data_IF_355194012250
#
_entry.id   IF_355194012250
#
_cell.length_a   1.000
_cell.length_b   1.000
_cell.length_c   1.000
_cell.angle_alpha   90.00
_cell.angle_beta   90.00
_cell.angle_gamma   90.00
#
_symmetry.space_group_name_H-M   'P 1'
#
loop_
_entity.id
_entity.type
_entity.pdbx_description
1 polymer ?
#
# COMPACT_ATOMS: atom_id res chain seq x y z
N UNK A 1 4.10 -5.39 -27.75
CA UNK A 1 3.83 -6.42 -26.63
C UNK A 1 4.98 -7.63 -26.88
N UNK A 2 5.73 -7.58 -26.04
CA UNK A 2 6.80 -8.48 -25.29
C UNK A 2 6.10 -9.31 -24.28
N UNK A 3 5.92 -10.55 -24.94
CA UNK A 3 5.50 -11.62 -24.08
C UNK A 3 7.38 -12.53 -24.02
N UNK A 4 7.41 -12.21 -22.19
CA UNK A 4 8.53 -12.76 -22.18
C UNK A 4 8.10 -14.25 -21.47
N UNK A 5 8.09 -15.30 -22.01
CA UNK A 5 8.15 -16.47 -21.47
C UNK A 5 9.29 -16.86 -20.19
N UNK A 6 9.26 -17.16 -19.12
CA UNK A 6 9.76 -17.48 -18.41
C UNK A 6 10.25 -19.00 -18.76
N UNK A 7 11.05 -20.09 -18.45
CA UNK A 7 11.39 -21.26 -18.42
C UNK A 7 10.24 -22.04 -17.58
N UNK A 8 9.54 -21.60 -16.73
CA UNK A 8 8.05 -22.09 -16.29
C UNK A 8 6.97 -22.11 -16.90
N UNK A 9 6.80 -22.03 -18.35
CA UNK A 9 6.15 -22.34 -18.99
C UNK A 9 4.46 -22.42 -18.74
N UNK A 10 4.29 -21.40 -17.76
CA UNK A 10 2.44 -21.42 -17.25
C UNK A 10 1.76 -19.76 -16.74
N UNK A 11 2.95 -19.32 -16.68
CA UNK A 11 2.93 -17.34 -16.52
C UNK A 11 3.24 -16.61 -17.68
N UNK A 12 1.88 -15.49 -18.25
CA UNK A 12 2.15 -14.39 -18.81
C UNK A 12 2.08 -13.38 -17.81
N UNK A 13 2.92 -12.05 -17.95
CA UNK A 13 2.96 -10.96 -17.87
C UNK A 13 2.76 -9.95 -18.54
N UNK A 14 2.14 -9.07 -17.97
CA UNK A 14 2.16 -7.50 -19.00
C UNK A 14 2.33 -6.30 -17.76
N UNK A 15 2.82 -5.36 -18.10
CA UNK A 15 2.83 -4.00 -17.37
C UNK A 15 1.70 -3.47 -17.04
N UNK A 16 2.13 -3.12 -16.03
CA UNK A 16 0.03 -1.92 -15.57
C UNK A 16 0.88 -0.27 -16.14
N UNK A 17 -0.28 0.11 -16.31
CA UNK A 17 0.17 2.00 -16.29
C UNK A 17 -0.30 2.18 -14.87
N UNK A 18 0.05 3.30 -14.45
CA UNK A 18 1.61 3.99 -15.13
C UNK A 18 2.29 3.07 -14.56
N UNK A 19 2.50 2.33 -13.87
CA UNK A 19 3.50 1.45 -12.81
C UNK A 19 2.13 0.42 -12.47
N UNK A 20 3.32 -1.01 -12.57
CA UNK A 20 2.85 -2.57 -12.26
C UNK A 20 3.19 -3.81 -13.12
N UNK A 21 2.70 -4.78 -12.64
CA UNK A 21 3.15 -5.84 -12.89
C UNK A 21 1.53 -6.50 -12.71
N UNK A 22 1.13 -7.04 -14.28
CA UNK A 22 0.21 -8.24 -14.14
C UNK A 22 0.47 -9.93 -14.73
N UNK A 23 0.58 -10.66 -13.80
CA UNK A 23 0.59 -11.92 -14.00
C UNK A 23 -0.32 -12.76 -13.47
N UNK A 24 -0.10 -13.54 -14.92
CA UNK A 24 -1.81 -14.11 -15.35
C UNK A 24 -1.39 -15.88 -15.48
N UNK A 25 -1.81 -16.79 -14.35
CA UNK A 25 -1.79 -18.13 -14.74
C UNK A 25 -3.18 -19.07 -15.60
N UNK A 26 -2.67 -19.69 -16.16
CA UNK A 26 -3.79 -20.54 -16.68
C UNK A 26 -4.99 -21.08 -16.11
N UNK A 27 -4.93 -20.79 -14.70
CA UNK A 27 -6.29 -21.34 -13.57
C UNK A 27 -5.61 -22.27 -12.86
N UNK A 28 -5.59 -22.48 -11.36
CA UNK A 28 -5.26 -23.70 -10.98
C UNK A 28 -3.73 -23.87 -10.41
N UNK A 29 -3.34 -22.56 -11.40
CA UNK A 29 -1.88 -22.14 -10.49
C UNK A 29 -1.79 -22.29 -9.16
N UNK A 30 -1.04 -22.40 -8.19
CA UNK A 30 -0.70 -21.68 -7.20
C UNK A 30 0.23 -20.69 -6.84
N UNK A 31 -0.02 -19.74 -6.38
CA UNK A 31 1.39 -18.74 -5.94
C UNK A 31 3.22 -19.31 -5.61
N UNK A 32 2.59 -20.57 -4.93
CA UNK A 32 3.81 -21.19 -4.65
C UNK A 32 4.79 -22.01 -5.79
N UNK A 33 4.12 -22.06 -6.93
CA UNK A 33 4.54 -22.60 -8.32
C UNK A 33 5.58 -21.62 -8.71
N UNK A 34 5.36 -19.64 -8.56
CA UNK A 34 6.57 -19.32 -8.68
C UNK A 34 7.60 -19.05 -7.76
N UNK A 35 8.91 -19.24 -7.47
CA UNK A 35 9.53 -18.96 -6.78
C UNK A 35 9.34 -17.17 -6.00
N UNK A 36 9.77 -17.48 -4.39
CA UNK A 36 9.19 -16.25 -4.03
C UNK A 36 10.54 -15.17 -4.26
N UNK A 37 11.61 -15.59 -4.21
CA UNK A 37 12.66 -14.59 -4.87
C UNK A 37 12.17 -13.74 -6.29
N UNK A 38 11.77 -14.54 -7.38
CA UNK A 38 11.16 -14.29 -8.84
C UNK A 38 10.06 -13.06 -8.55
N UNK A 39 8.99 -13.52 -7.69
CA UNK A 39 7.69 -12.23 -6.83
C UNK A 39 8.74 -11.21 -6.77
N UNK A 40 9.51 -11.34 -5.60
CA UNK A 40 10.26 -10.01 -4.69
C UNK A 40 10.71 -9.57 -5.73
N UNK A 41 11.71 -9.73 -6.35
CA UNK A 41 12.35 -8.88 -7.77
C UNK A 41 10.86 -8.20 -8.59
N UNK A 42 10.23 -9.03 -9.36
CA UNK A 42 9.15 -8.23 -9.74
C UNK A 42 8.50 -7.45 -9.07
N UNK A 43 8.21 -7.31 -7.94
CA UNK A 43 7.54 -6.20 -6.89
C UNK A 43 8.60 -5.01 -6.68
N UNK A 44 9.73 -5.43 -7.06
CA UNK A 44 10.66 -4.37 -6.68
C UNK A 44 10.97 -3.82 -8.04
N UNK A 45 10.80 -4.22 -8.98
CA UNK A 45 11.24 -3.82 -10.29
C UNK A 45 9.73 -3.03 -10.83
N UNK A 46 8.35 -3.59 -10.36
CA UNK A 46 7.27 -2.83 -10.73
C UNK A 46 6.35 -2.18 -9.39
N UNK A 47 6.84 -1.85 -8.33
CA UNK A 47 6.06 -1.27 -7.08
C UNK A 47 4.78 -2.56 -6.59
N UNK A 48 3.89 -2.53 -7.57
CA UNK A 48 3.01 -3.35 -7.66
C UNK A 48 2.89 -4.67 -8.20
N UNK A 49 2.45 -6.18 -8.01
CA UNK A 49 2.22 -7.01 -8.40
C UNK A 49 0.73 -7.38 -8.46
N UNK A 50 0.03 -7.58 -9.56
CA UNK A 50 -1.24 -8.54 -9.69
C UNK A 50 -1.24 -9.76 -9.74
N UNK A 51 -1.89 -10.97 -9.24
CA UNK A 51 -1.40 -12.37 -9.59
C UNK A 51 -2.99 -12.34 -9.63
N UNK A 52 -3.26 -13.30 -10.74
CA UNK A 52 -4.49 -13.43 -11.31
C UNK A 52 -4.28 -15.06 -12.13
N UNK A 53 -5.81 -15.70 -11.64
CA UNK A 53 -5.78 -17.22 -12.31
C UNK A 53 -4.88 -17.86 -10.95
N UNK A 54 -4.54 -17.80 -10.03
CA UNK A 54 -3.54 -18.47 -9.11
C UNK A 54 -5.29 -18.78 -7.91
N UNK A 55 -4.74 -19.78 -6.92
CA UNK A 55 -5.62 -20.39 -6.15
C UNK A 55 -5.71 -19.52 -4.78
N UNK A 56 -6.54 -19.07 -4.16
CA UNK A 56 -7.08 -18.23 -3.46
C UNK A 56 -6.51 -19.72 -2.11
N UNK A 57 -5.18 -18.87 -0.93
CA UNK A 57 -5.22 -20.20 0.42
C UNK A 57 -6.06 -19.62 1.07
N UNK A 58 -5.83 -20.74 1.63
CA UNK A 58 -7.00 -20.84 3.49
C UNK A 58 -5.99 -19.52 4.56
N UNK A 59 -7.00 -19.25 5.46
CA UNK A 59 -6.09 -18.00 6.39
C UNK A 59 -4.48 -18.04 6.76
N UNK A 60 -4.83 -19.33 7.46
CA UNK A 60 -3.21 -20.05 7.96
C UNK A 60 -2.48 -20.51 6.78
N UNK A 61 -2.86 -20.95 6.14
CA UNK A 61 -1.41 -21.02 4.36
C UNK A 61 -1.06 -19.83 3.99
N UNK A 62 -2.14 -18.54 4.00
CA UNK A 62 -1.26 -17.38 3.70
C UNK A 62 -0.82 -16.57 4.23
N UNK A 63 -0.96 -16.64 5.55
CA UNK A 63 0.01 -16.21 6.70
C UNK A 63 1.54 -16.99 6.40
N UNK A 64 1.24 -18.61 6.76
CA UNK A 64 2.36 -19.42 5.75
C UNK A 64 3.43 -19.55 4.77
N UNK A 65 2.96 -18.80 3.60
CA UNK A 65 3.09 -18.94 2.72
C UNK A 65 3.90 -17.39 2.87
N UNK A 66 3.75 -15.97 3.74
CA UNK A 66 4.40 -14.77 3.53
C UNK A 66 5.06 -14.69 4.77
N UNK A 67 5.25 -15.66 5.41
CA UNK A 67 6.60 -16.21 6.09
C UNK A 67 8.01 -16.47 5.84
N UNK A 68 7.58 -16.75 4.32
CA UNK A 68 8.89 -17.49 3.56
C UNK A 68 9.41 -15.75 2.79
N UNK A 69 8.75 -14.86 3.34
CA UNK A 69 9.41 -13.51 2.59
C UNK A 69 10.31 -12.98 3.83
N UNK A 70 9.81 -13.09 4.91
CA UNK A 70 9.95 -12.64 5.96
C UNK A 70 8.84 -12.33 7.43
N UNK A 71 9.49 -12.02 8.48
CA UNK A 71 8.97 -11.79 9.25
C UNK A 71 7.69 -10.99 9.31
N UNK A 72 6.51 -12.27 9.92
CA UNK A 72 4.85 -11.78 9.50
C UNK A 72 4.60 -10.37 10.88
N UNK A 73 4.17 -8.98 10.16
CA UNK A 73 3.55 -8.08 11.60
C UNK A 73 2.53 -9.34 12.07
N UNK A 74 2.60 -8.74 13.47
CA UNK A 74 0.99 -9.55 14.17
C UNK A 74 0.34 -8.48 14.84
N UNK A 75 -0.84 -8.48 14.80
CA UNK A 75 -1.56 -7.23 14.89
C UNK A 75 -2.70 -8.10 15.91
N UNK A 76 -3.77 -7.02 16.65
CA UNK A 76 -4.42 -7.41 17.79
C UNK A 76 -5.07 -8.79 17.15
N UNK A 77 -5.84 -8.77 15.53
CA UNK A 77 -6.68 -9.48 15.64
C UNK A 77 -6.23 -11.03 14.44
N UNK A 78 -4.48 -10.71 15.08
CA UNK A 78 -3.41 -11.45 14.38
C UNK A 78 -2.62 -11.38 13.00
N UNK A 79 -2.69 -12.19 12.48
CA UNK A 79 -1.47 -12.14 11.49
C UNK A 79 -1.78 -11.63 10.05
N UNK A 80 -3.32 -12.23 9.94
CA UNK A 80 -3.83 -11.43 8.70
C UNK A 80 -5.04 -10.58 9.31
N UNK A 81 -5.13 -9.24 8.63
CA UNK A 81 -6.42 -8.78 8.71
C UNK A 81 -7.50 -8.88 8.01
N UNK A 82 -8.78 -9.56 8.32
CA UNK A 82 -10.27 -9.63 7.24
C UNK A 82 -10.29 -7.84 7.10
N UNK A 83 -10.24 -7.40 6.25
CA UNK A 83 -10.72 -6.25 5.39
C UNK A 83 -12.30 -6.36 5.22
N UNK A 84 -12.92 -5.91 5.92
CA UNK A 84 -14.60 -5.75 5.53
C UNK A 84 -15.13 -4.98 6.22
N UNK A 85 -15.89 -4.55 5.31
CA UNK A 85 -16.62 -2.83 5.91
C UNK A 85 -17.81 -3.14 6.70
N UNK A 86 -17.16 -2.52 7.70
CA UNK A 86 -18.11 -3.00 9.66
C UNK A 86 -19.69 -1.45 9.53
N UNK A 87 -20.73 -2.03 9.84
CA UNK A 87 -21.94 -1.05 10.26
C UNK A 87 -21.25 -0.13 11.16
N UNK A 88 -20.72 -0.30 12.57
CA UNK A 88 -19.55 0.59 13.25
C UNK A 88 -18.56 0.51 13.44
N UNK A 89 -17.60 0.75 12.48
CA UNK A 89 -15.94 0.58 12.67
C UNK A 89 -15.24 1.68 13.94
N UNK A 90 -14.48 1.23 14.41
CA UNK A 90 -13.60 2.09 15.80
C UNK A 90 -12.39 2.78 14.58
N UNK A 91 -12.72 1.65 13.35
CA UNK A 91 -11.09 2.48 12.57
C UNK A 91 -11.76 2.76 11.06
N UNK A 92 -11.50 3.80 10.67
CA UNK A 92 -11.32 4.67 9.45
C UNK A 92 -11.06 3.51 8.29
N UNK A 93 -10.38 2.75 8.73
CA UNK A 93 -10.22 1.73 7.53
C UNK A 93 -11.38 0.65 7.36
N UNK A 94 -12.00 0.49 7.74
CA UNK A 94 -13.18 -0.83 8.20
C UNK A 94 -14.37 0.35 7.86
N UNK A 95 -14.56 1.65 7.68
CA UNK A 95 -15.30 2.09 7.01
C UNK A 95 -15.84 2.08 5.57
N UNK A 96 -17.07 2.42 5.23
CA UNK A 96 -17.35 2.63 3.52
C UNK A 96 -16.84 3.73 3.28
N UNK A 97 -16.02 4.72 3.74
CA UNK A 97 -15.49 6.16 3.12
C UNK A 97 -13.87 5.69 2.09
N UNK A 98 -13.26 6.85 1.69
CA UNK A 98 -12.24 6.90 1.25
C UNK A 98 -11.18 6.28 2.84
N UNK A 99 -10.13 6.28 2.26
CA UNK A 99 -8.64 5.53 2.74
C UNK A 99 -7.87 6.69 2.06
N UNK A 100 -7.37 7.96 2.95
CA UNK A 100 -6.49 9.01 2.46
C UNK A 100 -5.03 8.23 2.46
N UNK A 101 -3.75 8.71 1.22
CA UNK A 101 -2.86 8.04 1.48
C UNK A 101 -1.74 7.87 2.99
N UNK A 102 -1.27 6.44 3.06
CA UNK A 102 -0.46 6.09 4.26
C UNK A 102 0.48 5.25 3.51
N UNK A 103 1.40 5.13 4.48
CA UNK A 103 2.16 3.82 4.33
C UNK A 103 1.92 2.77 5.44
N UNK A 104 1.89 1.31 5.35
CA UNK A 104 2.02 0.51 6.33
C UNK A 104 2.64 0.16 7.64
N UNK A 105 2.70 0.49 8.85
CA UNK A 105 3.36 0.61 9.80
C UNK A 105 3.88 1.70 10.18
N UNK A 106 3.50 2.79 10.47
CA UNK A 106 3.89 3.86 10.68
C UNK A 106 4.20 3.89 12.00
N UNK A 107 3.39 3.39 12.92
CA UNK A 107 3.75 3.88 14.24
C UNK A 107 3.80 2.21 14.85
N UNK A 108 4.89 1.63 14.24
CA UNK A 108 5.32 0.02 14.98
C UNK A 108 6.95 0.01 15.00
N UNK A 109 7.74 -0.58 15.97
CA UNK A 109 8.67 -1.34 15.69
C UNK A 109 9.53 -1.25 14.50
N UNK A 110 8.98 -1.89 13.63
CA UNK A 110 9.90 -2.30 12.26
C UNK A 110 8.55 -1.70 11.39
N UNK A 111 8.80 -1.55 9.96
CA UNK A 111 7.93 -0.83 9.11
C UNK A 111 8.30 -2.28 8.26
N UNK A 112 7.14 -2.67 7.57
CA UNK A 112 6.81 -4.12 6.62
C UNK A 112 7.49 -3.47 5.59
N UNK A 113 8.09 -4.43 4.79
CA UNK A 113 8.79 -4.31 3.42
C UNK A 113 7.39 -4.52 2.30
N UNK A 114 6.90 -5.40 2.84
CA UNK A 114 6.03 -5.81 2.03
C UNK A 114 4.54 -6.00 2.30
N UNK A 115 3.42 -5.55 1.66
CA UNK A 115 1.89 -6.41 1.90
C UNK A 115 1.37 -7.19 0.67
N UNK A 116 0.55 -8.17 1.88
CA UNK A 116 0.05 -8.88 0.49
C UNK A 116 -1.65 -9.00 0.56
N UNK A 117 -2.07 -8.65 -0.21
CA UNK A 117 -4.17 -8.89 -0.41
C UNK A 117 -3.98 -9.97 -0.87
N UNK A 118 -5.48 -11.11 -0.52
CA UNK A 118 -5.76 -11.54 -1.37
C UNK A 118 -7.24 -11.11 -1.22
N UNK A 119 -8.15 -11.08 -2.46
CA UNK A 119 -9.63 -10.96 -2.54
C UNK A 119 -10.63 -11.51 -2.66
N UNK A 120 -10.88 -12.43 -1.43
CA UNK A 120 -11.84 -13.70 -1.34
C UNK A 120 -13.40 -12.93 -2.11
N UNK A 121 -13.72 -11.94 -1.81
CA UNK A 121 -14.80 -10.97 -2.35
C UNK A 121 -14.78 -9.91 -3.12
N UNK A 122 -15.25 -9.53 -4.28
CA UNK A 122 -15.09 -7.97 -4.62
C UNK A 122 -16.34 -8.09 -6.14
N UNK A 123 -17.25 -7.09 -6.10
CA UNK A 123 -17.81 -6.63 -7.78
C UNK A 123 -17.02 -5.07 -7.97
N UNK A 124 -16.35 -5.72 -8.94
CA UNK A 124 -15.74 -4.56 -9.96
C UNK A 124 -16.57 -3.77 -10.11
N UNK A 125 -16.19 -2.61 -10.00
CA UNK A 125 -16.79 -1.28 -10.37
C UNK A 125 -17.55 -0.69 -9.27
N UNK A 126 -17.71 -1.36 -8.04
CA UNK A 126 -18.42 -0.97 -7.18
C UNK A 126 -17.59 -0.07 -6.12
N UNK A 127 -16.64 1.10 -6.44
CA UNK A 127 -15.73 1.57 -5.44
C UNK A 127 -14.69 0.71 -4.71
N UNK A 128 -14.03 1.42 -3.80
CA UNK A 128 -13.24 0.82 -2.92
C UNK A 128 -11.84 0.32 -3.31
N UNK A 129 -11.56 0.54 -5.14
CA UNK A 129 -10.27 0.45 -5.44
C UNK A 129 -9.23 0.74 -3.96
N UNK A 130 -7.94 0.01 -4.14
CA UNK A 130 -6.65 0.55 -3.84
C UNK A 130 -5.87 0.99 -4.18
N UNK A 131 -5.67 2.37 -4.18
CA UNK A 131 -5.14 3.23 -4.68
C UNK A 131 -3.20 3.19 -4.45
N UNK A 132 -2.66 3.06 -5.10
CA UNK A 132 -0.91 2.78 -4.77
C UNK A 132 -0.69 4.02 -5.70
N UNK A 133 0.43 4.84 -5.02
CA UNK A 133 0.83 6.17 -5.33
C UNK A 133 2.90 5.68 -5.56
N UNK A 134 3.24 5.91 -6.51
CA UNK A 134 4.66 5.78 -6.95
C UNK A 134 5.36 6.85 -6.37
N UNK A 135 5.64 6.85 -5.27
CA UNK A 135 6.64 8.36 -3.96
C UNK A 135 7.80 7.25 -5.01
N UNK A 136 8.31 6.79 -5.70
CA UNK A 136 9.95 6.99 -6.17
C UNK A 136 10.16 7.52 -7.65
N UNK A 137 8.86 7.62 -8.07
CA UNK A 137 8.29 8.33 -9.52
C UNK A 137 8.47 10.14 -8.98
N UNK A 138 7.47 10.17 -8.07
CA UNK A 138 7.24 11.63 -7.90
C UNK A 138 8.35 12.23 -6.88
N UNK A 139 9.18 11.62 -6.43
CA UNK A 139 10.66 12.01 -6.13
C UNK A 139 11.35 12.46 -6.88
N UNK A 140 11.37 11.37 -8.04
CA UNK A 140 12.50 11.65 -9.27
C UNK A 140 11.92 13.13 -9.76
N UNK A 141 11.26 12.88 -11.03
CA UNK A 141 10.50 14.05 -11.44
C UNK A 141 10.21 15.06 -10.89
N UNK A 142 10.50 15.51 -9.59
CA UNK A 142 10.51 16.73 -8.76
C UNK A 142 12.07 17.39 -9.75
N UNK A 143 12.20 18.73 -9.36
CA UNK A 143 13.02 19.69 -9.74
C UNK A 143 14.09 19.54 -8.75
N UNK A 144 15.07 20.38 -9.43
CA UNK A 144 16.15 19.89 -8.20
C UNK A 144 16.23 20.88 -7.20
N UNK A 145 15.57 21.94 -7.11
CA UNK A 145 15.34 22.78 -6.11
C UNK A 145 14.08 22.14 -4.85
N UNK A 146 13.36 21.41 -5.49
CA UNK A 146 12.22 21.08 -4.79
C UNK A 146 12.55 19.83 -4.05
N UNK A 147 13.68 18.73 -4.35
CA UNK A 147 14.41 17.64 -3.82
C UNK A 147 15.09 18.40 -2.96
N UNK A 148 16.09 19.41 -3.32
CA UNK A 148 16.95 20.10 -2.04
C UNK A 148 15.77 20.44 -1.15
N UNK A 149 14.63 21.37 -1.01
CA UNK A 149 13.65 21.65 -0.17
C UNK A 149 13.16 20.19 0.53
N UNK A 150 12.92 19.20 0.13
CA UNK A 150 12.50 18.08 0.65
C UNK A 150 13.47 17.20 1.37
N UNK A 151 14.44 17.44 0.94
CA UNK A 151 15.76 16.90 1.80
C UNK A 151 15.71 17.05 3.18
N UNK A 152 15.21 18.30 3.58
CA UNK A 152 15.75 19.05 5.15
C UNK A 152 14.27 18.84 5.76
N UNK A 153 13.11 18.70 5.15
CA UNK A 153 11.93 18.16 5.93
C UNK A 153 12.11 16.69 6.55
N UNK A 154 11.19 17.60 7.99
CA UNK A 154 10.95 16.29 8.72
C UNK A 154 8.86 16.17 9.00
N UNK A 155 8.01 14.92 9.05
CA UNK A 155 7.04 14.98 9.84
C UNK A 155 6.85 14.49 10.76
N UNK A 156 6.05 15.21 11.64
CA UNK A 156 5.99 14.59 12.49
C UNK A 156 4.27 14.01 12.94
N UNK A 157 4.01 12.51 12.86
CA UNK A 157 2.73 12.33 12.96
C UNK A 157 2.36 11.44 14.31
N UNK A 158 0.67 12.21 14.78
CA UNK A 158 0.60 11.41 16.01
C UNK A 158 -0.97 11.14 15.83
N UNK A 159 -1.53 10.15 16.70
CA UNK A 159 -2.71 9.17 16.40
C UNK A 159 -2.16 9.09 18.30
N UNK A 160 -4.24 8.56 18.30
CA UNK A 160 -4.53 7.95 19.60
C UNK A 160 -3.71 6.27 19.47
N UNK A 161 -3.41 5.86 20.37
CA UNK A 161 -2.75 4.61 20.55
C UNK A 161 -3.99 3.91 21.00
N UNK A 162 -4.57 3.01 19.80
CA UNK A 162 -5.62 1.90 20.09
C UNK A 162 -4.81 0.59 19.85
N UNK A 163 -5.49 -0.27 20.94
CA UNK A 163 -4.86 -1.50 20.99
C UNK A 163 -2.64 -1.71 20.65
N UNK A 164 -2.69 -1.99 19.74
CA UNK A 164 -1.16 -2.05 19.89
C UNK A 164 -0.07 -0.69 18.56
N UNK A 165 -1.15 0.14 18.02
CA UNK A 165 -0.33 1.05 17.10
C UNK A 165 -1.01 2.30 17.80
N UNK A 166 -0.33 3.52 17.42
CA UNK A 166 -1.06 5.06 17.66
C UNK A 166 0.59 5.47 18.18
N UNK A 167 0.32 6.93 19.05
CA UNK A 167 1.45 7.27 19.69
C UNK A 167 2.26 8.72 18.58
N UNK A 168 3.32 8.88 18.81
CA UNK A 168 4.07 9.65 18.05
C UNK A 168 5.11 9.16 17.56
N UNK A 169 5.06 9.74 16.17
CA UNK A 169 6.41 9.78 15.34
C UNK A 169 6.77 10.44 14.59
N UNK A 170 8.09 10.85 13.78
CA UNK A 170 8.62 11.41 13.46
C UNK A 170 9.56 11.04 12.81
N UNK A 171 9.38 11.32 11.07
CA UNK A 171 10.01 10.38 10.03
C UNK A 171 10.62 11.68 9.10
N UNK A 172 11.97 11.67 8.69
CA UNK A 172 11.70 12.58 7.22
C UNK A 172 11.33 12.34 5.85
N UNK A 173 10.73 12.97 5.44
CA UNK A 173 9.73 12.82 3.66
C UNK A 173 10.72 12.27 3.08
N UNK A 174 11.87 12.60 3.18
CA UNK A 174 12.93 12.05 2.00
C UNK A 174 13.91 10.70 2.60
N UNK A 175 13.75 9.60 2.37
CA UNK A 175 13.84 8.62 3.01
C UNK A 175 14.87 7.55 1.62
N UNK A 176 15.85 6.72 1.75
CA UNK A 176 15.89 5.69 1.30
C UNK A 176 15.23 4.37 1.06
N UNK A 177 15.12 3.72 0.11
CA UNK A 177 14.32 2.19 0.27
C UNK A 177 15.59 1.41 0.46
N UNK A 178 15.38 0.52 1.88
CA UNK A 178 16.44 -0.22 2.22
C UNK A 178 16.79 -1.39 1.15
N UNK A 179 16.46 -1.85 0.25
CA UNK A 179 17.02 -2.72 -0.81
C UNK A 179 17.68 -1.99 -1.74
N UNK A 180 17.04 -0.76 -2.71
CA UNK A 180 17.04 -0.77 -3.84
C UNK A 180 18.33 0.83 -3.29
N UNK A 181 18.18 1.41 -2.54
CA UNK A 181 19.08 2.53 -2.37
C UNK A 181 18.73 3.50 -3.28
N UNK A 182 16.69 3.36 -3.47
CA UNK A 182 16.45 4.83 -4.90
C UNK A 182 15.46 5.74 -3.58
N UNK A 183 15.85 7.17 -3.55
CA UNK A 183 14.78 7.80 -2.87
C UNK A 183 13.64 7.39 -2.95
N UNK A 184 12.93 7.82 -1.94
CA UNK A 184 11.10 7.54 -1.42
C UNK A 184 10.17 8.50 -0.99
N UNK A 185 9.78 9.33 -0.80
CA UNK A 185 8.94 9.78 -0.35
C UNK A 185 7.59 9.03 1.02
N UNK A 186 8.17 9.42 2.17
CA UNK A 186 7.65 8.51 3.20
C UNK A 186 6.42 10.01 3.95
N UNK A 187 5.59 9.65 3.05
CA UNK A 187 4.35 10.34 3.57
C UNK A 187 2.94 9.99 3.99
N UNK A 188 2.13 10.68 5.02
CA UNK A 188 0.83 10.18 4.97
C UNK A 188 0.01 11.45 4.90
N UNK A 189 -1.24 11.42 4.16
CA UNK A 189 -2.37 12.68 4.18
C UNK A 189 -2.85 12.50 5.64
N UNK A 190 -3.03 14.24 6.04
CA UNK A 190 -3.74 14.49 7.49
C UNK A 190 -5.18 13.65 8.04
N UNK A 191 -5.38 13.41 8.47
CA UNK A 191 -6.74 12.60 8.78
C UNK A 191 -7.54 13.97 9.73
N UNK A 192 -8.57 14.78 8.73
CA UNK A 192 -9.75 15.22 9.48
C UNK A 192 -10.70 14.72 10.18
N UNK A 193 -10.69 15.31 11.69
CA UNK A 193 -11.18 14.36 12.82
C UNK A 193 -12.86 15.07 12.80
N UNK A 194 -13.51 15.58 11.89
CA UNK A 194 -14.48 15.75 11.76
C UNK A 194 -15.31 14.31 10.44
N UNK A 195 -14.76 13.70 9.81
CA UNK A 195 -14.93 12.71 8.68
C UNK A 195 -14.24 11.46 9.38
N UNK A 196 -13.23 11.05 9.63
CA UNK A 196 -12.28 10.31 10.00
C UNK A 196 -12.38 9.66 11.52
N UNK A 197 -12.39 8.92 12.39
CA UNK A 197 -12.45 8.07 13.43
C UNK A 197 -10.93 7.65 13.37
N UNK A 198 -10.28 7.91 15.01
CA UNK A 198 -9.33 7.86 14.86
C UNK A 198 -8.11 8.35 14.09
N UNK A 199 -8.31 10.03 13.90
CA UNK A 199 -7.78 10.64 13.43
C UNK A 199 -6.05 10.49 13.35
N UNK A 200 -5.31 10.66 12.17
CA UNK A 200 -3.59 11.17 12.19
C UNK A 200 -3.30 12.38 11.63
N UNK A 201 -2.79 12.93 12.87
CA UNK A 201 -2.84 14.58 13.06
C UNK A 201 -1.16 14.41 12.27
N UNK A 202 -0.67 15.47 11.30
CA UNK A 202 0.79 15.63 10.25
C UNK A 202 1.13 16.85 11.03
N UNK A 203 2.52 17.34 11.92
CA UNK A 203 2.62 18.68 11.23
C UNK A 203 4.15 18.65 10.77
N UNK A 204 4.74 19.37 9.82
CA UNK A 204 5.72 19.23 9.16
C UNK A 204 6.63 20.56 10.15
N UNK A 205 7.75 19.75 10.82
CA UNK A 205 8.67 20.26 11.26
C UNK A 205 9.33 21.92 11.41
N UNK A 206 9.06 22.51 12.58
CA UNK A 206 9.70 24.06 11.98
C UNK A 206 8.61 24.83 11.25
N UNK A 207 7.70 24.12 10.85
CA UNK A 207 6.98 25.57 10.14
C UNK A 207 5.60 25.47 11.10
N UNK A 208 5.31 27.00 10.78
CA UNK A 208 3.80 27.24 11.63
C UNK A 208 2.77 26.68 10.93
N UNK A 209 1.18 26.64 11.44
CA UNK A 209 0.27 25.71 10.64
C UNK A 209 -0.50 25.95 9.58
N UNK A 210 -0.42 27.23 8.83
CA UNK A 210 -0.45 27.60 8.04
C UNK A 210 0.31 26.98 6.23
N UNK A 211 1.43 27.21 7.08
CA UNK A 211 3.01 26.42 6.25
C UNK A 211 2.68 25.03 6.16
N UNK A 212 2.48 24.35 7.20
CA UNK A 212 2.33 22.98 7.38
C UNK A 212 1.23 22.33 6.56
N UNK A 213 0.11 23.44 6.18
CA UNK A 213 -1.58 23.22 5.58
C UNK A 213 -1.57 23.17 4.53
N UNK A 214 -0.92 24.40 3.97
CA UNK A 214 0.03 24.31 2.55
C UNK A 214 0.64 23.25 1.90
N UNK A 215 2.07 22.86 2.98
CA UNK A 215 2.80 21.89 2.56
C UNK A 215 2.02 20.44 2.12
N UNK A 216 1.52 20.24 3.11
CA UNK A 216 0.60 18.61 3.05
C UNK A 216 -0.56 18.82 1.85
N UNK A 217 -0.90 19.80 1.71
CA UNK A 217 -1.72 20.09 0.60
C UNK A 217 -1.13 19.81 -0.97
N UNK A 218 0.37 20.39 -1.12
CA UNK A 218 1.06 20.74 -2.54
C UNK A 218 1.62 18.76 -2.51
N UNK A 219 1.65 18.51 -1.32
CA UNK A 219 2.37 16.86 -0.87
C UNK A 219 1.61 16.49 -2.05
N UNK A 220 0.06 15.69 -1.02
CA UNK A 220 -1.07 15.34 -1.60
C UNK A 220 -1.35 15.35 -2.61
N UNK A 221 -1.40 16.87 -3.33
CA UNK A 221 -2.01 17.03 -4.87
C UNK A 221 -1.13 16.59 -5.70
N UNK A 222 0.49 16.63 -5.26
CA UNK A 222 1.72 15.47 -6.12
C UNK A 222 1.05 14.34 -6.19
N UNK A 223 1.23 13.92 -5.34
CA UNK A 223 0.76 12.12 -5.41
C UNK A 223 -0.11 11.74 -5.78
N UNK A 224 -1.48 12.22 -5.61
CA UNK A 224 -2.41 11.89 -6.42
C UNK A 224 -2.29 12.25 -7.93
N UNK A 225 -1.45 13.10 -8.58
CA UNK A 225 -1.16 13.14 -9.84
C UNK A 225 -1.30 11.29 -10.45
N UNK A 226 -2.26 11.60 -11.87
CA UNK A 226 -2.00 10.12 -12.21
C UNK A 226 -1.26 9.14 -12.78
N UNK A 227 -0.34 10.13 -13.30
CA UNK A 227 0.79 9.55 -13.71
C UNK A 227 1.95 8.98 -12.70
N UNK A 228 1.21 9.28 -11.25
CA UNK A 228 2.12 8.44 -10.22
C UNK A 228 0.49 7.76 -9.41
N UNK A 229 -0.20 7.17 -10.03
CA UNK A 229 -1.60 6.55 -9.40
C UNK A 229 -1.76 5.46 -10.10
N UNK A 230 -1.78 3.90 -9.91
CA UNK A 230 -2.26 3.07 -10.25
C UNK A 230 -3.72 2.73 -9.20
N UNK A 231 -4.80 2.94 -9.90
CA UNK A 231 -5.98 2.32 -8.67
C UNK A 231 -6.49 0.24 -8.99
N UNK A 232 -6.37 -0.09 -8.61
CA UNK A 232 -6.56 -1.43 -8.79
C UNK A 232 -7.84 -2.23 -8.22
N UNK A 233 -8.78 -2.33 -9.10
CA UNK A 233 -10.11 -2.45 -9.32
C UNK A 233 -10.60 -4.10 -9.25
N UNK A 234 -10.41 -4.82 -7.74
CA UNK A 234 -10.74 -5.78 -7.40
C UNK A 234 -11.44 -6.69 -7.92
N UNK A 235 -11.03 -7.77 -8.00
CA UNK A 235 -12.06 -8.90 -8.45
C UNK A 235 -11.66 -9.93 -8.18
N UNK A 236 -12.84 -11.05 -7.62
CA UNK A 236 -12.17 -12.18 -6.86
C UNK A 236 -11.35 -13.12 -6.68
N UNK A 237 -10.46 -13.40 -6.38
CA UNK A 237 -9.62 -14.48 -6.98
C UNK A 237 -7.96 -13.29 -7.21
N UNK A 238 -8.01 -12.20 -7.00
CA UNK A 238 -6.99 -11.23 -6.90
C UNK A 238 -6.17 -11.73 -6.23
N UNK A 239 -4.74 -11.43 -6.36
CA UNK A 239 -3.62 -11.47 -5.09
C UNK A 239 -2.64 -10.24 -5.74
N UNK A 240 -2.76 -9.67 -4.77
CA UNK A 240 -1.73 -8.35 -4.63
C UNK A 240 -0.59 -8.37 -4.10
N UNK A 241 0.70 -8.29 -4.32
CA UNK A 241 1.93 -8.10 -3.66
C UNK A 241 2.23 -6.48 -3.93
N UNK A 242 2.88 -5.87 -3.03
CA UNK A 242 3.15 -4.47 -3.14
C UNK A 242 4.26 -4.56 -1.91
N UNK A 243 4.96 -3.36 -2.58
CA UNK A 243 6.55 -2.69 -1.87
C UNK A 243 5.95 -1.08 -1.08
N UNK A 244 5.81 -1.62 0.53
CA UNK A 244 5.31 -0.79 1.38
C UNK A 244 6.33 0.69 1.42
N UNK A 245 7.80 0.42 1.13
CA UNK A 245 9.09 1.31 0.91
C UNK A 245 8.70 2.45 -0.38
N UNK A 246 8.30 2.24 -1.43
CA UNK A 246 7.67 2.47 -2.73
C UNK A 246 6.98 3.03 -3.07
N UNK A 247 5.98 3.08 -2.00
CA UNK A 247 4.64 3.37 -2.01
C UNK A 247 3.85 4.42 -0.87
N UNK A 248 2.86 4.98 -1.56
CA UNK A 248 1.96 4.76 -0.70
C UNK A 248 0.57 4.67 -1.09
N UNK A 249 -0.12 4.12 -0.28
CA UNK A 249 -1.66 3.92 -0.88
C UNK A 249 -2.58 4.01 -0.14
N UNK A 250 -3.59 3.88 -0.71
CA UNK A 250 -5.31 4.29 0.00
C UNK A 250 -6.50 3.61 -0.32
N UNK A 251 -7.37 4.21 -0.07
CA UNK A 251 -8.71 3.25 -1.23
C UNK A 251 -9.71 4.17 -1.27
N UNK A 252 -10.52 4.28 -2.56
CA UNK A 252 -11.45 5.25 -3.05
C UNK A 252 -12.41 5.10 -1.95
N UNK A 253 -13.42 5.63 -2.05
CA UNK A 253 -14.82 5.28 -1.07
C UNK A 253 -15.53 4.14 -2.06
N UNK A 254 -16.60 3.07 -1.62
CA UNK A 254 -17.65 2.37 -2.10
C UNK A 254 -18.44 3.26 -2.39
N UNK A 255 -19.12 2.78 -3.45
CA UNK A 255 -20.17 3.49 -4.15
C UNK A 255 -21.22 3.15 -3.71
N UNK A 256 -21.32 2.22 -2.82
CA UNK A 256 -22.93 1.73 -2.42
C UNK A 256 -22.40 0.56 -1.08
N UNK A 257 -23.71 -0.24 -0.56
CA UNK A 257 -23.30 -1.14 -0.22
C UNK A 257 -22.39 -2.24 -0.12
N UNK A 258 -21.43 -2.83 0.04
CA UNK A 258 -20.60 -3.23 -0.52
C UNK A 258 -19.80 -5.04 0.14
N UNK A 259 -20.04 -6.00 -0.62
CA UNK A 259 -19.38 -7.59 0.04
C UNK A 259 -18.17 -7.34 -0.18
N UNK A 260 -17.04 -6.61 -0.34
CA UNK A 260 -15.90 -6.16 -0.94
C UNK A 260 -15.34 -7.31 0.56
N UNK A 261 -14.17 -8.66 0.42
CA UNK A 261 -13.42 -8.82 1.42
C UNK A 261 -12.21 -9.53 1.42
N UNK A 262 -10.82 -8.85 1.77
CA UNK A 262 -9.50 -8.83 1.52
C UNK A 262 -9.46 -9.17 2.53
N UNK A 263 -8.01 -10.20 2.98
CA UNK A 263 -7.33 -10.37 3.77
C UNK A 263 -5.75 -9.98 3.27
N UNK A 264 -5.54 -9.52 4.44
CA UNK A 264 -3.85 -8.32 4.56
C UNK A 264 -3.23 -8.78 4.92
N UNK A 265 -1.90 -9.52 4.56
CA UNK A 265 -0.90 -10.12 5.75
C UNK A 265 0.46 -8.85 5.52
N UNK A 266 1.27 -8.34 6.10
CA UNK A 266 2.36 -7.87 6.27
C UNK A 266 3.78 -7.72 6.80
N UNK A 267 4.41 -7.69 5.76
CA UNK A 267 6.24 -8.84 5.69
C UNK A 267 7.28 -7.69 6.06
N UNK A 268 7.88 -7.70 7.08
CA UNK A 268 8.72 -6.96 7.41
C UNK A 268 10.62 -7.18 6.74
#
# INVERSE_FOLDING_TARGET
>A
MATSTTPHGAFTHTPLRPFGRIVEAAGGARITDVPAEVLARWTEESRVLVLRGFDLMAKEEFATYCRRWGEVLKWEPGEVIDLVVEDNPRNYLFASGDVPFHWDGAFVEANPRYFFFQCLNATPGAGGETVFSDTTAAYRDADAELREQWAGISLTYSTEKLAHYGGLITERLVSQHPATGVPVLRFAEPLDPAVYKNPVHVQVDGFGAAATEEFLAGMAERLHRPEYCYAHDWRTGDIVIADNYALVHGRNAFSGPTNRHLQRVEVI
#
